data_IF_008216048530
#
_entry.id   IF_008216048530
#
_cell.length_a   1.000
_cell.length_b   1.000
_cell.length_c   1.000
_cell.angle_alpha   90.00
_cell.angle_beta   90.00
_cell.angle_gamma   90.00
#
_symmetry.space_group_name_H-M   'P 1'
#
loop_
_entity.id
_entity.type
_entity.pdbx_description
1 polymer ?
#
# COMPACT_ATOMS: atom_id res chain seq x y z
N UNK A 1 6.00 8.55 23.08
CA UNK A 1 5.05 9.09 22.47
C UNK A 1 3.78 9.51 22.62
N UNK A 2 3.09 10.48 22.42
CA UNK A 2 2.02 10.32 22.99
C UNK A 2 1.25 9.94 22.03
N UNK A 3 -0.36 9.87 22.25
CA UNK A 3 -1.04 9.37 21.44
C UNK A 3 -1.93 10.10 20.32
N UNK A 4 -2.30 11.37 20.97
CA UNK A 4 -2.45 12.05 19.61
C UNK A 4 -1.18 12.32 18.67
N UNK A 5 0.20 12.10 18.83
CA UNK A 5 1.16 12.03 18.34
C UNK A 5 0.94 10.79 17.36
N UNK A 6 1.20 9.98 17.88
CA UNK A 6 0.34 8.75 17.07
C UNK A 6 -0.42 8.38 16.28
N UNK A 7 -1.60 9.18 16.57
CA UNK A 7 -2.94 9.28 15.65
C UNK A 7 -2.34 10.32 14.67
N UNK A 8 -1.60 11.17 14.92
CA UNK A 8 -0.88 12.26 13.99
C UNK A 8 -0.10 11.71 12.51
N UNK A 9 0.75 10.46 12.97
CA UNK A 9 1.71 10.18 12.49
C UNK A 9 0.46 8.65 11.30
N UNK A 10 -0.32 8.13 11.95
CA UNK A 10 -0.97 7.15 11.23
C UNK A 10 -2.07 7.82 10.00
N UNK A 11 -2.11 8.89 10.25
CA UNK A 11 -2.85 9.71 9.49
C UNK A 11 -1.88 10.44 7.81
N UNK A 12 -0.63 10.68 8.80
CA UNK A 12 0.04 11.32 7.54
C UNK A 12 0.87 10.05 6.75
N UNK A 13 0.84 9.04 7.42
CA UNK A 13 1.37 7.59 6.93
C UNK A 13 0.40 7.27 5.75
N UNK A 14 -0.78 7.14 6.66
CA UNK A 14 -2.02 7.08 5.22
C UNK A 14 -2.10 7.68 4.00
N UNK A 15 -1.76 8.96 4.67
CA UNK A 15 -2.01 9.91 3.20
C UNK A 15 -0.96 9.47 2.35
N UNK A 16 0.03 9.23 2.61
CA UNK A 16 1.99 8.70 2.21
C UNK A 16 1.97 7.41 0.99
N UNK A 17 0.71 6.78 1.95
CA UNK A 17 0.45 5.47 1.01
C UNK A 17 -0.42 5.45 -0.13
N UNK A 18 -1.03 6.56 0.04
CA UNK A 18 -2.29 6.38 -0.76
C UNK A 18 -1.35 6.85 -1.88
N UNK A 19 -0.86 8.26 -1.75
CA UNK A 19 -0.52 8.87 -2.87
C UNK A 19 1.47 8.28 -3.49
N UNK A 20 2.24 7.34 -2.79
CA UNK A 20 3.14 6.22 -3.40
C UNK A 20 2.12 5.32 -3.81
N UNK A 21 1.60 5.03 -3.31
CA UNK A 21 0.83 3.91 -4.56
C UNK A 21 -0.07 4.41 -5.72
N UNK A 22 -0.82 5.46 -5.50
CA UNK A 22 -1.35 5.83 -6.92
C UNK A 22 -0.01 6.28 -7.60
N UNK A 23 1.22 6.64 -7.48
CA UNK A 23 1.83 6.98 -8.10
C UNK A 23 2.90 5.65 -8.73
N UNK A 24 3.18 4.91 -7.93
CA UNK A 24 3.76 3.35 -8.20
C UNK A 24 2.64 2.35 -9.16
N UNK A 25 1.54 3.02 -8.94
CA UNK A 25 0.70 1.91 -9.94
C UNK A 25 0.70 2.45 -11.62
N UNK A 26 0.12 4.05 -11.49
CA UNK A 26 0.25 4.60 -12.61
C UNK A 26 1.46 4.76 -12.93
N UNK A 27 2.82 4.90 -12.56
CA UNK A 27 3.73 4.47 -13.29
C UNK A 27 4.25 3.28 -13.95
N UNK A 28 4.13 1.80 -13.38
CA UNK A 28 4.32 1.24 -13.58
C UNK A 28 3.41 0.49 -14.78
N UNK A 29 1.94 1.10 -14.58
CA UNK A 29 0.96 0.67 -16.04
C UNK A 29 1.44 1.34 -17.39
N UNK A 30 2.23 2.73 -16.92
CA UNK A 30 2.68 3.05 -17.89
C UNK A 30 3.71 2.62 -18.50
N UNK A 31 5.01 2.29 -17.57
CA UNK A 31 5.83 1.69 -17.94
C UNK A 31 5.89 0.30 -18.80
N UNK A 32 4.70 -0.62 -18.66
CA UNK A 32 4.97 -1.61 -19.15
C UNK A 32 4.30 -1.13 -21.06
N UNK A 33 3.81 0.15 -21.21
CA UNK A 33 3.39 0.44 -22.48
C UNK A 33 5.16 1.28 -23.26
N UNK A 34 5.90 2.06 -22.23
CA UNK A 34 6.91 2.67 -22.43
C UNK A 34 7.89 2.26 -21.89
N UNK A 35 9.00 1.72 -22.28
CA UNK A 35 10.39 1.32 -21.85
C UNK A 35 11.10 2.04 -21.12
N UNK A 36 10.96 3.18 -21.75
CA UNK A 36 11.72 4.39 -21.27
C UNK A 36 11.55 4.85 -19.73
N UNK A 37 9.95 4.59 -19.50
CA UNK A 37 10.27 4.29 -17.79
C UNK A 37 10.43 3.46 -16.93
N UNK A 38 10.61 2.37 -17.02
CA UNK A 38 11.02 1.26 -16.20
C UNK A 38 12.49 1.71 -15.81
N UNK A 39 12.73 1.13 -14.70
CA UNK A 39 13.95 1.24 -14.09
C UNK A 39 14.10 1.27 -12.07
N UNK A 40 14.97 1.02 -11.92
CA UNK A 40 14.78 1.33 -10.27
C UNK A 40 14.30 2.21 -9.70
N UNK A 41 14.06 3.53 -10.13
CA UNK A 41 13.23 4.75 -9.69
C UNK A 41 11.76 3.88 -9.21
N UNK A 42 11.57 3.31 -10.20
CA UNK A 42 10.21 3.12 -10.39
C UNK A 42 9.65 1.86 -9.68
N UNK A 43 10.77 0.95 -9.29
CA UNK A 43 10.53 -0.32 -8.53
C UNK A 43 10.93 0.21 -7.00
N UNK A 44 11.88 1.02 -6.78
CA UNK A 44 11.78 2.28 -5.44
C UNK A 44 10.44 2.81 -5.01
N UNK A 45 9.95 3.58 -6.16
CA UNK A 45 8.29 3.55 -5.82
C UNK A 45 7.41 2.53 -5.36
N UNK A 46 6.93 1.41 -6.17
CA UNK A 46 6.73 0.23 -5.66
C UNK A 46 6.90 -0.58 -4.35
N UNK A 47 8.10 -0.05 -3.96
CA UNK A 47 8.78 -1.06 -2.89
C UNK A 47 8.11 -0.34 -1.57
N UNK A 48 8.33 1.04 -2.02
CA UNK A 48 8.08 2.30 -0.58
C UNK A 48 6.35 2.16 -0.54
N UNK A 49 5.69 2.33 -1.69
CA UNK A 49 4.36 2.07 -1.38
C UNK A 49 4.05 0.52 -0.76
N UNK A 50 4.33 -0.20 -0.76
CA UNK A 50 4.73 -1.86 0.10
C UNK A 50 5.12 -1.55 1.54
N UNK A 51 5.95 -1.23 1.28
CA UNK A 51 6.45 -0.79 3.08
C UNK A 51 5.53 0.25 3.72
N UNK A 52 5.56 1.45 3.28
CA UNK A 52 4.10 2.31 3.90
C UNK A 52 3.05 1.60 4.10
N UNK A 53 2.45 0.82 3.30
CA UNK A 53 1.60 -0.42 3.89
C UNK A 53 1.67 -1.05 5.21
N UNK A 54 2.21 -1.58 5.60
CA UNK A 54 3.83 -2.65 6.44
C UNK A 54 3.05 -1.35 7.97
N UNK A 55 4.08 -0.54 7.64
CA UNK A 55 4.22 1.15 8.72
C UNK A 55 2.82 1.33 8.97
N UNK A 56 1.83 1.38 8.18
CA UNK A 56 0.82 2.16 8.89
C UNK A 56 -0.30 1.03 9.39
N UNK A 57 0.06 -0.46 9.16
CA UNK A 57 -0.69 -1.36 10.26
C UNK A 57 0.09 -1.44 11.49
N UNK A 58 1.45 -1.43 11.66
CA UNK A 58 1.69 -1.42 12.49
C UNK A 58 1.58 -0.52 13.46
N UNK A 59 1.81 0.93 13.06
CA UNK A 59 0.92 2.46 13.72
C UNK A 59 -0.29 2.18 14.14
N UNK A 60 -1.21 1.16 13.29
CA UNK A 60 -2.67 0.93 14.04
C UNK A 60 -2.73 0.16 15.10
N UNK A 61 -1.62 -1.01 14.87
CA UNK A 61 -1.51 -1.69 16.13
C UNK A 61 -1.31 -1.38 16.98
N UNK A 62 0.01 -0.61 17.23
CA UNK A 62 0.44 0.61 18.01
C UNK A 62 -0.73 1.28 19.20
N UNK A 63 -1.45 2.23 17.88
CA UNK A 63 -3.16 2.97 18.47
C UNK A 63 -4.22 1.83 19.58
N UNK A 64 -4.10 0.59 18.72
CA UNK A 64 -5.12 0.27 19.22
C UNK A 64 -4.77 -0.70 20.14
N UNK A 65 -3.28 -1.04 20.70
CA UNK A 65 -2.93 -1.87 21.81
C UNK A 65 -2.22 -1.18 22.89
N UNK A 66 -1.93 -0.29 22.86
CA UNK A 66 -0.66 1.00 23.88
C UNK A 66 -2.08 2.04 24.02
N UNK A 67 -2.51 2.58 23.41
CA UNK A 67 -3.66 3.97 23.86
C UNK A 67 -5.56 4.11 23.67
N UNK A 68 -5.58 2.57 23.62
CA UNK A 68 -7.14 2.12 23.44
C UNK A 68 -7.64 2.85 22.46
N UNK A 69 -7.07 2.98 21.17
CA UNK A 69 -8.22 3.30 19.93
C UNK A 69 -8.90 2.59 19.61
N UNK A 70 -10.46 2.59 19.55
CA UNK A 70 -11.13 1.57 19.46
C UNK A 70 -11.08 1.16 17.81
N UNK A 71 -10.80 0.09 17.41
CA UNK A 71 -10.89 -0.53 16.04
C UNK A 71 -12.08 -0.93 15.51
N UNK A 72 -12.52 0.02 14.69
CA UNK A 72 -13.27 -0.30 13.45
C UNK A 72 -13.39 -1.39 12.48
N UNK A 73 -14.58 -2.21 12.92
CA UNK A 73 -14.10 -3.07 12.01
C UNK A 73 -14.16 -3.65 10.61
N UNK A 74 -14.35 -2.05 9.99
CA UNK A 74 -14.66 -1.98 8.39
C UNK A 74 -12.98 -1.69 8.15
N UNK A 75 -12.57 -0.91 9.70
CA UNK A 75 -11.25 0.08 8.81
C UNK A 75 -10.24 -0.94 9.27
N UNK A 76 -10.38 -2.29 10.04
CA UNK A 76 -9.65 -3.40 10.29
C UNK A 76 -9.65 -4.70 8.75
N UNK A 77 -11.13 -4.41 8.26
CA UNK A 77 -11.23 -5.22 7.13
C UNK A 77 -10.45 -5.00 6.22
N UNK A 78 -10.48 -3.38 5.99
CA UNK A 78 -9.78 -2.61 4.76
C UNK A 78 -7.91 -2.64 4.95
N UNK A 79 -7.76 -2.32 6.13
CA UNK A 79 -6.28 -2.71 6.42
C UNK A 79 -5.56 -3.72 5.99
N UNK A 80 -6.24 -4.89 6.55
CA UNK A 80 -5.63 -6.03 6.42
C UNK A 80 -6.01 -6.85 5.10
N UNK A 81 -6.89 -6.14 4.22
CA UNK A 81 -7.00 -6.44 2.84
C UNK A 81 -5.92 -6.15 2.14
N UNK A 82 -5.24 -4.79 2.60
CA UNK A 82 -3.77 -4.09 1.87
C UNK A 82 -2.46 -5.06 2.24
N UNK A 83 -2.63 -5.85 3.38
CA UNK A 83 -1.83 -6.48 3.81
C UNK A 83 -1.35 -7.21 3.17
N UNK A 84 -2.89 -8.04 2.75
CA UNK A 84 -3.00 -9.32 2.13
C UNK A 84 -2.87 -9.07 0.27
N UNK A 85 -3.34 -7.36 0.28
CA UNK A 85 -2.84 -7.83 -1.06
C UNK A 85 -1.17 -7.78 -1.63
N UNK A 86 -0.69 -7.37 -1.09
CA UNK A 86 0.94 -7.37 -0.54
C UNK A 86 1.72 -8.43 -0.60
N UNK A 87 0.74 -9.29 -0.30
CA UNK A 87 1.64 -10.74 -0.02
C UNK A 87 0.62 -11.62 -1.22
N UNK A 88 -0.12 -11.04 -2.01
CA UNK A 88 -0.53 -11.78 -3.32
C UNK A 88 0.51 -11.00 -3.84
N UNK A 89 0.73 -9.69 -3.98
CA UNK A 89 1.61 -9.40 -5.26
C UNK A 89 2.90 -10.32 -5.40
N UNK A 90 3.38 -9.91 -4.02
CA UNK A 90 5.09 -11.52 -3.97
C UNK A 90 4.56 -12.56 -4.22
N UNK A 91 3.81 -13.43 -3.97
CA UNK A 91 3.32 -14.79 -4.16
C UNK A 91 3.53 -14.28 -5.65
N UNK A 92 2.69 -13.90 -6.51
CA UNK A 92 2.52 -14.03 -7.79
C UNK A 92 3.87 -13.57 -8.61
N UNK A 93 4.81 -12.72 -8.31
CA UNK A 93 5.33 -11.95 -9.23
C UNK A 93 6.32 -13.06 -9.77
N UNK A 94 6.77 -14.24 -9.25
CA UNK A 94 7.43 -15.19 -9.87
C UNK A 94 7.04 -16.25 -10.80
N UNK A 95 5.18 -16.68 -10.58
CA UNK A 95 4.51 -17.34 -11.35
C UNK A 95 4.35 -17.54 -12.64
N UNK A 96 4.27 -18.88 -13.38
CA UNK A 96 4.70 -18.49 -14.96
C UNK A 96 3.55 -17.97 -15.69
N UNK A 97 2.33 -17.75 -15.12
CA UNK A 97 0.94 -17.40 -15.26
C UNK A 97 1.34 -15.45 -15.28
N UNK A 98 2.62 -15.13 -14.61
CA UNK A 98 2.59 -13.34 -14.27
C UNK A 98 4.12 -13.48 -15.21
N UNK A 99 4.78 -14.44 -15.92
CA UNK A 99 5.94 -14.00 -16.71
C UNK A 99 5.54 -12.93 -18.20
N UNK A 100 6.20 -11.73 -17.70
CA UNK A 100 6.19 -10.82 -18.27
C UNK A 100 5.28 -10.51 -18.30
N UNK A 101 4.24 -9.92 -17.05
CA UNK A 101 3.59 -9.26 -16.98
C UNK A 101 3.15 -8.65 -15.30
N UNK A 102 4.37 -8.56 -15.20
CA UNK A 102 4.87 -7.96 -13.82
C UNK A 102 4.07 -6.58 -13.10
N UNK A 103 4.61 -5.73 -14.23
CA UNK A 103 3.92 -4.68 -14.50
C UNK A 103 3.25 -4.35 -14.30
N UNK A 104 2.59 -4.82 -15.07
CA UNK A 104 0.89 -5.08 -14.53
C UNK A 104 0.42 -5.66 -13.86
N UNK A 105 0.97 -6.40 -13.04
CA UNK A 105 0.74 -7.40 -11.64
C UNK A 105 0.16 -5.60 -10.77
N UNK A 106 1.77 -5.39 -10.44
CA UNK A 106 2.25 -4.44 -9.75
C UNK A 106 1.56 -2.96 -10.26
N UNK A 107 1.15 -2.95 -11.12
CA UNK A 107 0.53 -1.28 -11.31
C UNK A 107 -0.88 -1.23 -11.24
N UNK A 108 -1.97 -2.34 -11.32
CA UNK A 108 -3.11 -2.73 -10.74
C UNK A 108 -2.78 -2.75 -9.31
N UNK A 109 -2.13 -3.89 -8.87
CA UNK A 109 -1.87 -3.73 -7.54
C UNK A 109 -1.78 -3.03 -6.59
N UNK A 110 -0.98 -1.80 -7.19
CA UNK A 110 -0.41 -0.82 -5.89
C UNK A 110 -1.75 0.23 -6.56
N UNK A 111 -2.37 0.16 -7.25
CA UNK A 111 -3.83 0.82 -7.46
C UNK A 111 -4.83 0.77 -6.57
N UNK A 112 -4.92 -0.80 -6.54
CA UNK A 112 -5.70 -1.26 -5.82
C UNK A 112 -5.86 -1.33 -4.07
N UNK A 113 -4.32 -1.15 -3.78
CA UNK A 113 -4.00 -0.87 -2.44
C UNK A 113 -4.43 0.58 -2.26
N UNK A 114 -3.82 1.29 -2.88
CA UNK A 114 -3.91 3.11 -3.28
C UNK A 114 -6.10 3.25 -3.03
N UNK A 115 -6.49 2.16 -3.34
CA UNK A 115 -7.82 2.54 -3.24
C UNK A 115 -8.84 2.00 -2.18
N UNK A 116 -7.93 0.49 -1.54
CA UNK A 116 -7.95 0.50 -0.20
C UNK A 116 -7.95 1.59 0.91
N UNK A 117 -6.76 2.14 0.24
CA UNK A 117 -6.50 3.17 1.76
C UNK A 117 -7.44 4.23 1.35
N UNK A 118 -8.34 4.75 0.28
CA UNK A 118 -8.82 5.96 0.18
C UNK A 118 -10.40 5.45 0.36
N UNK A 119 -10.35 4.17 0.65
CA UNK A 119 -12.09 4.05 1.01
C UNK A 119 -12.22 4.04 2.73
N UNK A 120 -10.80 3.04 3.46
CA UNK A 120 -10.50 3.06 4.54
C UNK A 120 -10.67 4.47 5.33
N UNK A 121 -10.18 5.95 4.89
CA UNK A 121 -9.79 7.59 4.55
C UNK A 121 -11.46 7.92 4.77
N UNK A 122 -12.49 7.06 3.81
CA UNK A 122 -13.85 7.53 3.86
C UNK A 122 -14.67 6.81 4.41
N UNK A 123 -14.52 6.16 5.39
CA UNK A 123 -15.12 5.21 6.28
C UNK A 123 -16.03 5.90 7.03
#
# INVERSE_FOLDING_TARGET
>A
MSSARALDWHEACGWALITVNALAGVWTLAAYHLRSLRGRPMWAAVIVGQLLTFVQAIIGVVLTSRYDYELDDMHALYGFSAIIAVGILYSYRTSPFMRGKDLLLYGFGSLFIMGLGLRNLYL
#
